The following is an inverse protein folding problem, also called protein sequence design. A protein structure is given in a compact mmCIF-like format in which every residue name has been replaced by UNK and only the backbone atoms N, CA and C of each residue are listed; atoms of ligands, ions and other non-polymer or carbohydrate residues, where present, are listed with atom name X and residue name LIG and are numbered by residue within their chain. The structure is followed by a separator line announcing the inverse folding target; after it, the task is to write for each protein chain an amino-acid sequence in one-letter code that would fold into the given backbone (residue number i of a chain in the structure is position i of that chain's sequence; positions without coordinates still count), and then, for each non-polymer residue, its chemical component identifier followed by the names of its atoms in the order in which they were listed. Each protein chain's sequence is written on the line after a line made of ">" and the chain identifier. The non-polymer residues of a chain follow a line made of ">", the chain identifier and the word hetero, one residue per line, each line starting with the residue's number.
data_IF_408846993649
#
_entry.id   IF_408846993649
#
_cell.length_a   1.000
_cell.length_b   1.000
_cell.length_c   1.000
_cell.angle_alpha   90.00
_cell.angle_beta   90.00
_cell.angle_gamma   90.00
#
_symmetry.space_group_name_H-M   'P 1'
#
loop_
_entity.id
_entity.type
_entity.pdbx_description
1 polymer ?
#
# COMPACT_ATOMS: atom_id res chain seq x y z
N UNK A 1 14.87 -26.18 17.16
CA UNK A 1 15.96 -25.05 17.26
C UNK A 1 17.17 -24.81 16.26
N UNK A 2 16.99 -23.44 16.08
CA UNK A 2 17.78 -22.62 15.38
C UNK A 2 19.33 -22.98 15.68
N UNK A 3 20.25 -23.31 14.76
CA UNK A 3 21.45 -24.02 15.24
C UNK A 3 22.43 -22.41 15.19
N UNK A 4 22.97 -21.92 16.23
CA UNK A 4 23.14 -20.80 16.95
C UNK A 4 24.81 -21.14 16.61
N UNK A 5 25.15 -21.84 16.31
CA UNK A 5 26.75 -22.20 16.29
C UNK A 5 27.15 -22.31 14.31
N UNK A 6 25.88 -21.96 13.83
CA UNK A 6 26.43 -21.73 12.45
C UNK A 6 27.23 -20.75 12.03
N UNK A 7 28.67 -21.31 11.16
CA UNK A 7 29.58 -20.17 11.03
C UNK A 7 28.91 -19.51 9.98
N UNK A 8 29.16 -18.07 10.48
CA UNK A 8 28.98 -16.64 10.01
C UNK A 8 29.52 -16.73 8.80
N UNK A 9 28.71 -16.65 7.31
CA UNK A 9 29.22 -16.73 5.98
C UNK A 9 30.18 -15.95 5.91
N UNK A 10 31.27 -16.02 5.78
CA UNK A 10 32.54 -15.41 5.64
C UNK A 10 32.47 -15.38 4.10
N UNK A 11 32.26 -14.26 3.38
CA UNK A 11 32.23 -14.00 2.18
C UNK A 11 33.44 -13.85 1.93
N UNK A 12 34.31 -14.67 2.12
CA UNK A 12 35.69 -14.64 1.55
C UNK A 12 35.98 -14.34 0.43
N UNK A 13 35.15 -15.02 -0.47
CA UNK A 13 34.91 -14.55 -2.31
C UNK A 13 35.07 -12.64 -2.27
N UNK A 14 34.51 -12.27 -1.43
CA UNK A 14 34.05 -10.37 -1.47
C UNK A 14 34.87 -9.16 -1.18
N UNK A 15 36.57 -9.92 -0.71
CA UNK A 15 37.39 -9.16 -0.18
C UNK A 15 38.12 -8.31 -1.41
N UNK A 16 38.62 -9.31 -2.68
CA UNK A 16 39.39 -8.66 -3.32
C UNK A 16 38.48 -7.79 -4.19
N UNK A 17 37.21 -8.14 -4.58
CA UNK A 17 36.43 -7.14 -5.86
C UNK A 17 35.46 -5.96 -5.12
N UNK A 18 35.19 -5.65 -3.68
CA UNK A 18 34.19 -4.97 -3.17
C UNK A 18 34.66 -3.58 -3.29
N UNK A 19 36.12 -3.62 -2.90
CA UNK A 19 37.15 -2.02 -2.74
C UNK A 19 37.82 -1.69 -4.40
N UNK A 20 37.82 -2.70 -5.85
CA UNK A 20 38.23 -2.32 -7.29
C UNK A 20 36.76 -1.69 -7.60
N UNK A 21 37.48 -0.33 -8.22
CA UNK A 21 36.99 0.66 -8.70
C UNK A 21 36.73 -0.31 -10.68
N UNK A 22 37.62 -0.67 -11.16
CA UNK A 22 37.50 -1.65 -12.00
C UNK A 22 36.34 -2.78 -12.19
N UNK A 23 35.90 -3.01 -11.58
CA UNK A 23 34.93 -4.46 -11.15
C UNK A 23 33.32 -3.87 -10.71
N UNK A 24 33.58 -2.98 -11.34
CA UNK A 24 31.77 -2.22 -10.59
C UNK A 24 31.09 -3.08 -11.03
N UNK A 25 30.02 -3.81 -10.62
CA UNK A 25 29.07 -4.24 -11.21
C UNK A 25 28.36 -3.41 -12.52
N UNK A 26 27.60 -3.82 -13.52
CA UNK A 26 27.24 -3.22 -14.78
C UNK A 26 25.73 -2.32 -13.76
N UNK A 27 25.50 -1.20 -14.30
CA UNK A 27 24.65 -0.30 -13.88
C UNK A 27 23.48 -0.69 -14.75
N UNK A 28 22.71 -1.52 -13.62
CA UNK A 28 21.52 -2.24 -14.22
C UNK A 28 20.13 -1.25 -14.38
N UNK A 29 19.95 -1.10 -15.50
CA UNK A 29 19.04 0.46 -15.90
C UNK A 29 17.80 -0.80 -15.05
N UNK A 30 16.41 0.27 -14.74
CA UNK A 30 15.20 -0.03 -14.23
C UNK A 30 14.47 -0.86 -15.15
N UNK A 31 14.23 -1.75 -15.34
CA UNK A 31 13.42 -2.20 -16.78
C UNK A 31 11.92 -1.00 -16.77
N UNK A 32 11.69 -0.94 -17.43
CA UNK A 32 10.44 0.09 -17.94
C UNK A 32 9.14 -0.36 -17.55
N UNK A 33 9.13 -1.98 -17.19
CA UNK A 33 8.09 -2.47 -16.30
C UNK A 33 7.89 -2.14 -14.66
N UNK A 34 8.78 -2.10 -14.19
CA UNK A 34 9.59 -1.42 -12.89
C UNK A 34 8.71 -0.38 -13.00
N UNK A 35 9.61 1.02 -14.00
CA UNK A 35 9.20 2.06 -13.87
C UNK A 35 7.57 2.65 -14.08
N UNK A 36 6.90 1.62 -15.06
CA UNK A 36 5.24 1.61 -14.61
C UNK A 36 4.51 1.64 -13.40
N UNK A 37 5.00 -0.02 -12.82
CA UNK A 37 4.55 -0.03 -11.56
C UNK A 37 4.81 1.05 -10.61
N UNK A 38 5.93 1.36 -10.34
CA UNK A 38 6.34 2.55 -9.41
C UNK A 38 5.38 3.88 -9.38
N UNK A 39 5.17 3.71 -11.24
CA UNK A 39 3.92 4.88 -11.33
C UNK A 39 2.58 4.66 -10.90
N UNK A 40 2.45 3.50 -11.25
CA UNK A 40 0.74 2.94 -10.64
C UNK A 40 0.73 3.13 -9.40
N UNK A 41 1.82 2.61 -8.41
CA UNK A 41 2.04 2.65 -7.13
C UNK A 41 2.06 3.92 -6.26
N UNK A 42 2.52 4.68 -6.98
CA UNK A 42 2.11 6.66 -6.65
C UNK A 42 0.93 6.89 -7.16
N UNK A 43 0.28 6.31 -7.98
CA UNK A 43 -1.28 6.56 -8.27
C UNK A 43 -1.81 6.11 -7.18
N UNK A 44 -1.76 4.42 -7.00
CA UNK A 44 -3.09 4.01 -6.14
C UNK A 44 -2.57 4.57 -4.88
N UNK A 45 -1.30 4.99 -4.28
CA UNK A 45 -0.94 5.91 -3.08
C UNK A 45 -1.99 6.89 -3.25
N UNK A 46 -1.71 7.91 -3.94
CA UNK A 46 -2.55 9.36 -4.04
C UNK A 46 -3.98 9.15 -3.79
N UNK A 47 -4.72 8.36 -4.67
CA UNK A 47 -6.20 7.95 -4.96
C UNK A 47 -6.69 7.32 -3.32
N UNK A 48 -5.67 6.41 -2.63
CA UNK A 48 -6.19 6.09 -0.72
C UNK A 48 -6.34 7.17 -0.61
N UNK A 49 -5.33 8.32 -0.54
CA UNK A 49 -5.16 9.44 0.71
C UNK A 49 -6.10 10.44 0.35
N UNK A 50 -6.89 10.61 -1.26
CA UNK A 50 -7.62 11.02 -1.79
C UNK A 50 -8.98 10.77 -0.71
N UNK A 51 -8.86 9.44 -0.90
CA UNK A 51 -10.59 9.33 -0.68
C UNK A 51 -10.44 9.15 1.12
N UNK A 52 -9.20 9.16 2.10
CA UNK A 52 -9.26 9.52 3.05
C UNK A 52 -9.57 11.05 3.24
N UNK A 53 -9.09 11.95 2.64
CA UNK A 53 -9.94 13.39 2.42
C UNK A 53 -11.14 13.31 2.29
N UNK A 54 -12.09 12.55 1.54
CA UNK A 54 -12.68 12.70 1.08
C UNK A 54 -13.69 12.23 2.29
N UNK A 55 -13.53 10.87 2.77
CA UNK A 55 -14.41 10.29 3.97
C UNK A 55 -14.22 11.33 5.64
N UNK A 56 -13.25 12.23 5.33
CA UNK A 56 -13.17 13.55 6.36
C UNK A 56 -13.69 14.60 6.09
N UNK A 57 -14.31 14.62 5.03
CA UNK A 57 -14.72 15.88 4.68
C UNK A 57 -16.27 16.41 5.51
N UNK A 58 -17.30 15.62 6.71
CA UNK A 58 -18.05 16.27 7.17
C UNK A 58 -17.66 15.61 8.56
N UNK A 59 -15.95 15.76 9.29
CA UNK A 59 -15.75 15.50 10.58
C UNK A 59 -15.72 17.02 10.34
N UNK A 60 -15.33 17.44 12.15
CA UNK A 60 -15.31 18.09 13.18
C UNK A 60 -13.63 18.67 13.05
N UNK A 61 -13.41 19.60 13.35
CA UNK A 61 -11.81 20.50 13.31
C UNK A 61 -10.95 19.31 14.33
N UNK A 62 -11.56 19.04 15.34
CA UNK A 62 -10.74 18.54 16.16
C UNK A 62 -10.42 17.47 15.52
N UNK A 63 -10.70 16.42 14.93
CA UNK A 63 -10.22 15.13 14.52
C UNK A 63 -9.48 15.38 12.79
N UNK A 64 -9.01 16.51 12.53
CA UNK A 64 -8.31 17.05 11.30
C UNK A 64 -6.79 16.19 11.27
N UNK A 65 -6.28 15.89 12.25
CA UNK A 65 -4.78 15.33 11.96
C UNK A 65 -4.74 14.10 11.93
N UNK A 66 -6.15 13.58 11.79
CA UNK A 66 -6.16 11.81 11.39
C UNK A 66 -5.69 11.82 10.28
N UNK A 67 -5.92 12.30 9.09
CA UNK A 67 -6.04 12.13 7.74
C UNK A 67 -4.21 12.06 7.54
N UNK A 68 -3.80 13.13 7.96
CA UNK A 68 -2.15 13.54 7.80
C UNK A 68 -1.69 12.36 8.67
N UNK A 69 -1.81 11.77 10.06
CA UNK A 69 -1.16 10.72 10.84
C UNK A 69 -1.04 9.80 9.98
N UNK A 70 -2.03 9.19 9.34
CA UNK A 70 -2.56 8.36 8.28
C UNK A 70 -1.60 7.98 7.40
N UNK A 71 -1.46 9.48 6.32
CA UNK A 71 -1.02 9.28 5.04
C UNK A 71 0.35 8.42 4.97
N UNK A 72 1.09 8.10 5.66
CA UNK A 72 2.33 6.66 5.74
C UNK A 72 1.45 5.49 5.42
N UNK A 73 0.70 5.08 5.96
CA UNK A 73 0.23 4.07 6.04
C UNK A 73 -1.12 3.91 4.64
N UNK A 74 -1.29 4.75 4.22
CA UNK A 74 -1.90 4.82 3.09
C UNK A 74 -1.31 4.79 1.40
N UNK A 75 -0.30 5.45 2.23
CA UNK A 75 1.79 5.29 1.00
C UNK A 75 1.79 3.46 0.87
N UNK A 76 2.11 3.22 2.29
CA UNK A 76 2.69 1.76 2.08
C UNK A 76 1.34 0.78 1.36
N UNK A 77 0.10 1.27 1.98
CA UNK A 77 -1.27 0.09 0.96
C UNK A 77 -0.92 0.26 -0.13
N UNK A 78 -1.02 2.00 -0.88
CA UNK A 78 -1.22 1.83 -2.28
C UNK A 78 -0.09 0.82 -3.09
N UNK A 79 1.47 1.04 -2.24
CA UNK A 79 2.82 0.18 -3.13
C UNK A 79 2.24 -1.04 -2.94
N UNK A 80 1.48 -2.03 -1.56
CA UNK A 80 1.32 -3.09 -1.42
C UNK A 80 0.63 -3.50 -2.24
N UNK A 81 -0.72 -3.07 -2.66
CA UNK A 81 -1.67 -3.28 -3.38
C UNK A 81 -1.07 -3.57 -5.21
N UNK A 82 -0.16 -2.71 -5.63
CA UNK A 82 0.19 -2.55 -7.11
C UNK A 82 1.50 -4.20 -6.52
N UNK A 83 2.30 -4.03 -5.45
CA UNK A 83 3.25 -5.19 -5.16
C UNK A 83 2.07 -6.62 -5.75
N UNK A 84 1.00 -6.99 -4.74
CA UNK A 84 0.43 -7.99 -5.03
C UNK A 84 0.00 -8.45 -6.34
N UNK A 85 -0.36 -7.10 -7.21
CA UNK A 85 -0.73 -6.93 -8.85
C UNK A 85 0.48 -7.75 -9.43
N UNK A 86 1.43 -6.96 -8.86
CA UNK A 86 2.86 -7.59 -10.11
C UNK A 86 3.36 -8.85 -9.25
N UNK A 87 2.59 -9.39 -8.70
CA UNK A 87 2.96 -10.96 -8.18
C UNK A 87 2.27 -11.84 -8.45
N UNK A 88 0.48 -11.72 -8.89
CA UNK A 88 -0.36 -11.93 -10.01
C UNK A 88 -1.03 -12.66 -8.68
N UNK A 89 -0.99 -11.95 -7.28
CA UNK A 89 -1.30 -12.41 -6.00
C UNK A 89 -2.66 -12.34 -5.89
N UNK A 90 -4.04 -12.14 -7.01
CA UNK A 90 -5.19 -11.63 -6.89
C UNK A 90 -5.83 -12.47 -5.47
N UNK A 91 -5.80 -13.39 -5.87
CA UNK A 91 -6.72 -14.08 -3.96
C UNK A 91 -6.45 -13.59 -3.02
N UNK A 92 -5.38 -13.19 -2.81
CA UNK A 92 -4.94 -12.52 -1.25
C UNK A 92 -4.70 -11.13 -1.64
N UNK A 93 -5.59 -10.22 -2.95
CA UNK A 93 -5.46 -8.96 -2.99
C UNK A 93 -7.41 -9.03 -3.30
N UNK A 94 -7.79 -9.90 -2.93
CA UNK A 94 -9.35 -9.74 -3.15
C UNK A 94 -9.75 -9.05 -1.67
N UNK A 95 -9.58 -9.09 -0.56
CA UNK A 95 -9.98 -8.55 0.53
C UNK A 95 -9.84 -7.10 0.10
N UNK A 96 -8.87 -6.71 0.29
CA UNK A 96 -8.60 -5.09 0.06
C UNK A 96 -8.95 -4.49 -1.38
N UNK A 97 -9.37 -5.23 -2.40
CA UNK A 97 -10.30 -5.00 -3.32
C UNK A 97 -11.75 -4.96 -2.86
N UNK A 98 -12.25 -5.71 -2.10
CA UNK A 98 -13.28 -5.75 -1.71
C UNK A 98 -14.02 -4.39 -0.66
N UNK A 99 -12.82 -3.91 0.41
CA UNK A 99 -13.02 -2.85 1.03
C UNK A 99 -13.29 -1.74 0.08
N UNK A 100 -12.06 -1.30 -0.50
CA UNK A 100 -12.12 -0.74 -1.91
C UNK A 100 -13.44 -0.13 -2.37
N UNK A 101 -14.49 -1.38 -3.08
CA UNK A 101 -15.12 -1.26 -3.38
C UNK A 101 -16.18 -0.87 -2.71
N UNK A 102 -16.34 -1.07 -1.22
CA UNK A 102 -17.32 -0.59 -0.40
C UNK A 102 -17.03 0.99 -0.28
N UNK A 103 -15.62 1.23 0.33
CA UNK A 103 -15.09 2.91 0.07
C UNK A 103 -15.64 3.69 -1.05
N UNK A 104 -15.57 3.29 -2.21
CA UNK A 104 -16.17 4.11 -3.50
C UNK A 104 -17.66 3.79 -3.29
N UNK A 105 -18.22 3.00 -2.99
CA UNK A 105 -19.62 3.14 -2.85
C UNK A 105 -20.52 4.27 -1.72
N UNK A 106 -19.60 3.82 -1.25
CA UNK A 106 -19.81 4.68 0.46
C UNK A 106 -19.75 6.57 0.05
N UNK A 107 -18.39 6.29 -0.62
CA UNK A 107 -18.03 7.67 -1.51
C UNK A 107 -18.97 8.48 -2.07
N UNK A 108 -19.59 7.49 -3.37
CA UNK A 108 -20.45 7.98 -4.23
C UNK A 108 -21.88 8.43 -3.20
N UNK A 109 -22.38 7.69 -2.69
CA UNK A 109 -23.52 7.71 -2.22
C UNK A 109 -23.77 8.80 -1.20
N UNK A 110 -22.58 9.25 -0.55
CA UNK A 110 -21.94 10.30 0.27
C UNK A 110 -22.40 11.75 -0.93
N UNK A 111 -21.78 11.86 -1.60
CA UNK A 111 -21.40 12.62 -2.83
C UNK A 111 -22.26 12.80 -3.26
N UNK A 112 -23.49 12.20 -3.78
CA UNK A 112 -25.24 11.76 -4.43
C UNK A 112 -26.04 12.61 -3.36
N UNK A 113 -25.77 12.31 -2.50
CA UNK A 113 -26.74 12.43 -1.03
C UNK A 113 -26.64 14.25 -0.61
N UNK A 114 -25.31 14.80 -1.25
CA UNK A 114 -24.86 16.00 -0.54
C UNK A 114 -25.30 17.03 -1.79
N UNK A 115 -25.80 16.40 -2.76
CA UNK A 115 -26.29 17.28 -3.64
C UNK A 115 -28.00 17.49 -3.44
N UNK A 116 -28.55 17.10 -2.64
CA UNK A 116 -30.13 16.70 -2.40
C UNK A 116 -30.14 17.28 -0.60
N UNK A 117 -29.25 17.35 0.11
CA UNK A 117 -29.13 18.00 1.34
C UNK A 117 -28.61 19.25 1.40
N UNK A 118 -29.42 20.07 2.24
CA UNK A 118 -28.64 21.44 2.52
C UNK A 118 -29.26 22.08 4.38
N UNK A 119 -27.27 21.34 4.32
CA UNK A 119 -27.14 21.07 6.04
C UNK A 119 -26.74 19.86 6.91
N UNK A 120 -26.62 20.04 8.24
CA UNK A 120 -26.30 18.65 8.33
C UNK A 120 -26.96 17.24 8.83
N UNK A 121 -26.27 16.09 7.78
CA UNK A 121 -27.02 15.14 7.31
C UNK A 121 -26.26 13.85 7.99
N UNK A 122 -26.42 13.08 9.14
CA UNK A 122 -27.01 12.09 9.83
C UNK A 122 -26.20 10.85 9.09
N UNK A 123 -27.06 10.93 7.91
CA UNK A 123 -26.81 10.02 6.81
C UNK A 123 -25.57 9.90 6.29
N UNK A 124 -25.41 11.38 5.52
CA UNK A 124 -24.01 11.48 5.12
C UNK A 124 -22.65 11.16 6.02
N UNK A 125 -22.81 11.70 7.35
CA UNK A 125 -22.02 10.71 8.52
C UNK A 125 -21.95 9.46 8.11
N UNK A 126 -22.98 8.86 8.52
CA UNK A 126 -22.45 7.59 8.26
C UNK A 126 -21.97 6.59 7.30
N UNK A 127 -22.26 7.72 6.02
CA UNK A 127 -21.67 7.03 5.00
C UNK A 127 -19.96 7.18 4.99
N UNK A 128 -19.75 8.74 5.30
CA UNK A 128 -18.50 9.18 5.71
C UNK A 128 -17.69 8.13 6.56
N UNK A 129 -18.42 8.05 7.71
CA UNK A 129 -17.84 6.86 8.98
C UNK A 129 -17.14 5.80 8.28
N UNK A 130 -18.43 4.99 7.74
CA UNK A 130 -18.30 3.64 6.60
C UNK A 130 -17.24 3.70 6.06
N UNK A 131 -16.96 4.64 5.10
CA UNK A 131 -15.83 4.51 4.08
C UNK A 131 -14.99 5.06 5.13
N UNK A 132 -14.34 5.46 5.58
CA UNK A 132 -13.11 5.63 6.69
C UNK A 132 -13.04 4.27 7.44
N UNK A 133 -14.04 3.22 7.72
CA UNK A 133 -13.20 1.88 8.49
C UNK A 133 -13.23 1.12 7.58
N UNK A 134 -14.01 1.32 6.57
CA UNK A 134 -13.70 0.10 5.31
C UNK A 134 -12.26 0.74 5.04
N UNK A 135 -11.94 1.89 4.52
CA UNK A 135 -10.28 2.54 4.13
C UNK A 135 -9.47 1.88 4.98
N UNK A 136 -9.65 1.68 6.47
CA UNK A 136 -8.88 1.12 7.35
C UNK A 136 -8.57 -0.07 7.31
N UNK A 137 -9.36 -0.67 6.74
CA UNK A 137 -9.42 -2.51 6.54
C UNK A 137 -8.71 -2.69 5.41
N UNK A 138 -9.02 -1.76 4.06
CA UNK A 138 -7.99 -1.93 3.24
C UNK A 138 -6.66 -1.65 3.14
N UNK A 139 -6.64 -0.66 4.22
CA UNK A 139 -4.78 -0.67 4.49
C UNK A 139 -4.16 -2.37 4.99
N UNK A 140 -5.17 -2.41 6.41
CA UNK A 140 -4.94 -3.60 6.90
C UNK A 140 -5.09 -4.91 6.12
N UNK A 141 -5.70 -5.21 5.29
CA UNK A 141 -5.67 -6.51 4.11
C UNK A 141 -4.75 -6.67 3.58
N UNK A 142 -4.62 -4.65 2.61
CA UNK A 142 -3.16 -4.89 1.73
C UNK A 142 -1.89 -5.31 2.05
N UNK A 143 -1.73 -4.83 3.20
CA UNK A 143 -0.34 -5.14 4.36
C UNK A 143 0.07 -5.99 4.78
N UNK A 144 -1.24 -7.13 5.57
CA UNK A 144 -1.37 -8.14 6.15
C UNK A 144 -1.26 -9.17 4.32
N UNK A 145 -1.55 -8.97 3.13
CA UNK A 145 -1.82 -9.93 1.82
C UNK A 145 -0.03 -9.53 1.82
N UNK A 146 0.45 -8.82 1.93
CA UNK A 146 1.68 -8.33 1.36
C UNK A 146 2.93 -9.12 1.75
N UNK A 147 2.72 -9.42 3.32
CA UNK A 147 3.42 -9.44 4.57
C UNK A 147 3.57 -11.24 4.34
N UNK A 148 2.01 -11.65 3.91
CA UNK A 148 1.92 -13.18 3.98
C UNK A 148 2.44 -14.02 2.87
N UNK A 149 2.02 -13.19 1.71
CA UNK A 149 3.29 -13.57 0.53
C UNK A 149 4.36 -13.87 0.22
N UNK A 150 5.29 -12.48 1.58
CA UNK A 150 6.09 -12.60 1.45
C UNK A 150 6.40 -13.89 2.36
N UNK A 151 6.24 -14.20 3.26
CA UNK A 151 6.45 -15.26 4.26
C UNK A 151 6.28 -16.51 3.58
N UNK A 152 5.33 -16.93 2.62
CA UNK A 152 5.37 -18.10 1.92
C UNK A 152 5.78 -18.27 0.47
N UNK A 153 5.81 -17.15 -0.07
CA UNK A 153 6.67 -16.90 -1.37
C UNK A 153 7.58 -15.95 -1.77
N UNK A 154 9.02 -15.74 -1.04
CA UNK A 154 9.97 -14.66 -0.79
C UNK A 154 9.89 -14.25 -1.89
N UNK A 155 10.42 -12.85 -2.38
CA UNK A 155 11.52 -12.19 -3.36
C UNK A 155 12.36 -12.74 -3.69
N UNK A 156 12.87 -13.86 -4.33
CA UNK A 156 14.51 -14.25 -4.81
C UNK A 156 14.66 -12.85 -5.16
N UNK A 157 16.03 -12.19 -4.68
CA UNK A 157 17.14 -11.58 -5.66
C UNK A 157 17.99 -12.24 -6.32
N UNK A 158 17.35 -12.70 -8.07
CA UNK A 158 18.41 -13.79 -8.51
C UNK A 158 19.48 -12.96 -9.10
N UNK A 159 20.64 -13.30 -8.08
CA UNK A 159 21.80 -13.33 -8.39
C UNK A 159 22.36 -13.67 -9.68
N UNK A 160 22.36 -12.56 -10.60
CA UNK A 160 23.02 -12.91 -11.71
C UNK A 160 24.87 -13.02 -11.83
#
# INVERSE_FOLDING_TARGET
>A
MSDLTAQVPVESEKVDWLHDRFVRPAHVFAQPSTILAIIVAIFASMALIALAFQARASWDVARDWVVPATIPLFSIAGVSLVHLVTRHAFRELMPAVFFICLVLIFTVLNLVRAGFSEGPDAMRDSFSIIAGVSLGFTVVAALGAAVWIEFRRPTKVVSQ
#
